data_IF_971026605491
#
_entry.id   IF_971026605491
#
_cell.length_a   1.000
_cell.length_b   1.000
_cell.length_c   1.000
_cell.angle_alpha   90.00
_cell.angle_beta   90.00
_cell.angle_gamma   90.00
#
_symmetry.space_group_name_H-M   'P 1'
#
loop_
_entity.id
_entity.type
_entity.pdbx_description
1 polymer ?
#
# COMPACT_ATOMS: atom_id res chain seq x y z
N UNK A 1 3.61 44.19 -0.83
CA UNK A 1 4.54 44.48 -1.55
C UNK A 1 4.79 45.91 -2.17
N UNK A 2 6.25 46.56 -1.41
CA UNK A 2 6.51 47.38 -1.73
C UNK A 2 7.29 47.89 -3.45
N UNK A 3 7.65 49.42 -3.84
CA UNK A 3 7.99 49.53 -4.81
C UNK A 3 8.85 48.74 -5.47
N UNK A 4 8.86 48.55 -6.69
CA UNK A 4 10.30 47.28 -7.51
C UNK A 4 10.49 46.02 -7.49
N UNK A 5 9.17 45.70 -5.96
CA UNK A 5 10.35 43.96 -5.84
C UNK A 5 9.19 42.96 -6.65
N UNK A 6 9.97 42.51 -6.93
CA UNK A 6 9.87 41.02 -7.98
C UNK A 6 9.51 39.69 -6.92
N UNK A 7 8.56 38.93 -7.77
CA UNK A 7 8.62 37.57 -6.84
C UNK A 7 8.60 36.73 -8.22
N UNK A 8 9.65 35.62 -8.34
CA UNK A 8 10.44 34.69 -9.17
C UNK A 8 9.20 33.82 -8.94
N UNK A 9 9.38 32.79 -9.85
CA UNK A 9 7.93 31.16 -10.08
C UNK A 9 7.93 31.00 -9.12
N UNK A 10 7.38 30.40 -8.60
CA UNK A 10 7.15 29.51 -7.08
C UNK A 10 6.88 29.84 -5.48
N UNK A 11 7.07 31.19 -5.45
CA UNK A 11 7.16 31.94 -4.63
C UNK A 11 6.01 31.84 -3.92
N UNK A 12 5.71 31.50 -2.42
CA UNK A 12 4.78 31.47 -1.79
C UNK A 12 4.74 32.31 -0.56
N UNK A 13 4.33 33.39 -0.29
CA UNK A 13 3.70 34.03 0.61
C UNK A 13 2.57 34.15 1.84
N UNK A 14 3.28 34.06 2.90
CA UNK A 14 2.07 33.88 4.17
C UNK A 14 1.43 35.40 4.20
N UNK A 15 0.24 35.07 5.30
CA UNK A 15 -0.72 36.20 5.47
C UNK A 15 0.31 37.52 5.97
N UNK A 16 -0.15 38.39 5.40
CA UNK A 16 0.44 40.08 5.78
C UNK A 16 1.99 39.59 5.56
N UNK A 17 3.03 38.97 5.01
CA UNK A 17 4.20 39.28 4.21
C UNK A 17 4.41 40.52 3.87
N UNK A 18 5.31 41.17 4.18
CA UNK A 18 5.66 42.44 3.38
C UNK A 18 7.60 42.48 2.46
N UNK A 19 7.28 41.97 1.10
CA UNK A 19 8.48 42.37 0.56
C UNK A 19 8.82 43.95 0.54
N UNK A 20 10.29 43.91 0.65
CA UNK A 20 10.87 45.14 0.71
C UNK A 20 11.25 45.80 -0.52
N UNK A 21 11.64 46.96 -0.61
CA UNK A 21 11.66 47.91 -1.61
C UNK A 21 13.10 47.42 -2.47
N UNK A 22 12.52 47.04 -4.24
CA UNK A 22 13.62 46.66 -4.75
C UNK A 22 13.83 45.44 -4.38
N UNK A 23 13.46 44.55 -3.80
CA UNK A 23 13.56 43.16 -3.47
C UNK A 23 13.46 41.98 -4.71
N UNK A 24 14.10 41.23 -5.19
CA UNK A 24 13.56 39.87 -5.63
C UNK A 24 13.60 38.09 -4.62
N UNK A 25 12.36 38.04 -4.55
CA UNK A 25 12.27 36.84 -3.63
C UNK A 25 12.68 35.74 -4.58
N UNK A 26 13.94 34.80 -3.94
CA UNK A 26 14.42 33.49 -4.81
C UNK A 26 13.45 33.23 -5.79
N UNK A 27 13.32 31.87 -6.39
CA UNK A 27 12.06 30.92 -7.50
C UNK A 27 11.89 30.13 -5.90
N UNK A 28 10.50 29.44 -5.96
CA UNK A 28 10.76 28.44 -4.84
C UNK A 28 10.49 28.69 -3.29
N UNK A 29 11.08 29.85 -3.52
CA UNK A 29 11.07 30.54 -1.55
C UNK A 29 9.44 30.25 -0.75
N UNK A 30 9.57 29.76 0.41
CA UNK A 30 8.13 29.91 0.79
C UNK A 30 8.79 31.17 2.10
N UNK A 31 7.87 32.07 1.93
CA UNK A 31 8.10 33.29 3.22
C UNK A 31 6.84 33.16 3.98
N UNK A 32 7.38 33.41 5.30
CA UNK A 32 6.56 33.51 6.62
C UNK A 32 6.72 34.69 7.55
N UNK A 33 5.95 35.06 8.03
CA UNK A 33 5.83 36.08 9.49
C UNK A 33 6.35 35.56 10.51
N UNK A 34 6.55 33.44 10.78
CA UNK A 34 6.92 33.18 11.58
C UNK A 34 8.16 32.58 11.19
N UNK A 35 9.30 32.93 12.27
CA UNK A 35 10.84 31.99 12.01
C UNK A 35 10.81 30.70 11.84
N UNK A 36 11.64 30.22 10.78
CA UNK A 36 11.05 28.29 10.91
C UNK A 36 12.04 28.01 12.27
N UNK A 37 11.19 26.85 12.67
CA UNK A 37 11.21 26.21 13.82
C UNK A 37 13.33 25.61 13.15
N UNK A 38 14.01 25.83 14.74
CA UNK A 38 15.59 25.01 14.52
C UNK A 38 15.22 23.11 15.10
N UNK A 39 14.40 22.59 15.57
CA UNK A 39 14.17 21.52 15.84
C UNK A 39 12.74 21.13 15.13
N UNK A 40 12.71 20.51 14.13
CA UNK A 40 11.80 19.58 13.65
C UNK A 40 12.04 18.21 14.30
N UNK A 41 11.28 17.91 15.94
CA UNK A 41 10.75 16.63 16.25
C UNK A 41 9.59 16.02 15.11
N UNK A 42 10.27 15.21 14.38
CA UNK A 42 9.49 14.08 12.95
C UNK A 42 8.43 13.47 13.42
N UNK A 43 7.94 13.31 14.54
CA UNK A 43 7.05 12.43 15.21
C UNK A 43 6.12 13.22 16.00
N UNK A 44 5.44 14.06 16.24
CA UNK A 44 4.48 14.20 16.29
C UNK A 44 3.24 14.37 15.36
N UNK A 45 2.48 13.54 15.85
CA UNK A 45 0.98 13.23 15.01
C UNK A 45 0.01 13.86 15.11
N UNK A 46 -0.54 14.56 13.40
CA UNK A 46 -1.20 15.78 13.44
C UNK A 46 -2.73 15.31 14.31
N UNK A 47 -2.69 16.02 15.49
CA UNK A 47 -3.83 16.00 16.40
C UNK A 47 -4.65 17.71 15.93
N UNK A 48 -5.79 17.29 14.75
CA UNK A 48 -6.35 17.96 14.21
C UNK A 48 -7.58 18.77 15.27
N UNK A 49 -6.85 20.08 15.56
CA UNK A 49 -7.86 20.94 16.75
C UNK A 49 -9.56 21.34 15.59
N UNK A 50 -10.64 20.33 16.46
CA UNK A 50 -11.65 20.86 15.84
C UNK A 50 -11.80 22.00 17.15
N UNK A 51 -12.42 23.07 16.85
CA UNK A 51 -13.17 24.42 17.68
C UNK A 51 -14.03 24.78 16.92
N UNK A 52 -15.41 23.77 17.45
CA UNK A 52 -16.46 24.02 16.70
C UNK A 52 -17.05 24.77 17.81
N UNK A 53 -17.84 26.24 17.64
CA UNK A 53 -18.78 26.56 18.76
C UNK A 53 -19.61 26.07 18.96
N UNK A 54 -20.47 26.22 20.06
CA UNK A 54 -21.27 26.03 20.81
C UNK A 54 -22.01 26.77 22.34
N UNK A 55 -22.33 27.39 22.95
CA UNK A 55 -23.48 27.51 23.97
C UNK A 55 -23.23 27.65 25.41
N UNK A 56 -22.85 28.20 25.69
CA UNK A 56 -23.52 29.22 27.48
C UNK A 56 -24.13 27.40 28.05
N UNK A 57 -24.08 27.45 29.28
CA UNK A 57 -24.89 28.22 30.44
C UNK A 57 -24.75 27.72 31.57
N UNK A 58 -24.86 28.66 32.65
CA UNK A 58 -23.51 28.55 34.11
C UNK A 58 -24.41 27.94 35.67
N UNK A 59 -23.33 27.60 36.41
CA UNK A 59 -23.59 27.77 37.99
C UNK A 59 -23.86 26.35 38.50
N UNK A 60 -22.68 26.11 39.18
CA UNK A 60 -22.30 25.85 40.78
C UNK A 60 -21.06 25.83 41.30
N UNK A 61 -21.05 26.83 42.31
CA UNK A 61 -19.83 26.30 43.26
C UNK A 61 -18.82 25.04 43.49
N UNK A 62 -17.92 25.05 43.83
CA UNK A 62 -16.78 25.91 44.21
C UNK A 62 -16.02 25.18 45.57
N UNK A 63 -14.62 25.23 44.90
CA UNK A 63 -13.63 25.01 46.32
C UNK A 63 -12.36 25.40 45.51
N UNK A 64 -11.85 26.21 46.66
CA UNK A 64 -10.38 27.15 46.33
C UNK A 64 -9.25 25.90 46.48
N UNK A 65 -8.61 26.07 45.59
CA UNK A 65 -6.98 25.79 46.02
C UNK A 65 -6.28 26.75 44.80
N UNK A 66 -5.41 27.50 45.78
CA UNK A 66 -4.38 28.02 44.40
C UNK A 66 -3.05 28.01 44.43
N UNK A 67 -2.38 27.53 43.67
CA UNK A 67 -0.65 27.40 43.16
C UNK A 67 -0.48 28.48 41.72
N UNK A 68 0.23 29.59 42.21
CA UNK A 68 0.64 30.08 41.07
C UNK A 68 0.92 29.82 39.60
N UNK A 69 0.47 30.90 38.90
CA UNK A 69 1.71 30.84 37.55
C UNK A 69 1.15 32.02 36.52
N UNK A 70 1.34 33.61 36.83
CA UNK A 70 1.42 34.88 36.04
C UNK A 70 2.30 34.69 35.20
N UNK A 71 2.29 34.94 33.81
CA UNK A 71 2.92 35.10 33.00
C UNK A 71 2.30 35.69 31.79
N UNK A 72 1.59 37.01 31.77
CA UNK A 72 0.89 37.73 31.08
C UNK A 72 2.30 38.47 29.53
N UNK A 73 2.13 37.52 28.85
CA UNK A 73 3.33 37.80 27.41
C UNK A 73 2.81 39.40 26.88
N UNK A 74 3.45 40.47 27.88
CA UNK A 74 3.65 41.75 27.38
C UNK A 74 4.18 42.07 25.51
N UNK A 75 3.46 42.63 24.95
CA UNK A 75 3.97 43.38 23.95
C UNK A 75 5.14 44.35 24.31
N UNK A 76 6.01 43.78 23.93
CA UNK A 76 7.56 44.83 23.53
C UNK A 76 7.80 44.95 22.73
N UNK A 77 7.50 46.12 22.25
CA UNK A 77 8.62 46.55 20.58
C UNK A 77 9.78 46.79 21.32
N UNK A 78 10.54 46.03 20.69
CA UNK A 78 11.69 46.76 20.14
C UNK A 78 12.72 46.32 18.96
N UNK A 79 12.36 47.77 18.86
CA UNK A 79 13.40 48.53 17.37
C UNK A 79 15.00 47.35 17.74
N UNK A 80 14.90 46.67 16.72
CA UNK A 80 16.12 46.53 16.42
C UNK A 80 15.93 46.42 14.81
N UNK A 81 16.51 47.23 14.38
CA UNK A 81 16.40 46.98 12.97
C UNK A 81 17.58 45.76 12.45
N UNK A 82 17.42 44.61 12.00
CA UNK A 82 17.27 43.68 11.53
C UNK A 82 17.03 43.84 10.03
N UNK A 83 18.02 44.24 8.94
CA UNK A 83 17.75 44.40 7.92
C UNK A 83 16.83 42.89 7.19
N UNK A 84 15.51 43.50 7.24
CA UNK A 84 14.73 42.54 6.86
C UNK A 84 15.22 41.40 5.89
N UNK A 85 15.21 39.98 5.98
CA UNK A 85 15.58 39.23 4.79
C UNK A 85 14.63 39.22 3.47
N UNK A 86 13.87 40.17 3.60
CA UNK A 86 12.93 40.31 2.12
C UNK A 86 13.42 41.88 2.00
N UNK A 87 14.59 42.48 2.04
CA UNK A 87 14.70 43.67 1.58
C UNK A 87 14.24 44.80 2.71
N UNK A 88 14.66 46.26 1.94
CA UNK A 88 14.28 47.71 3.23
C UNK A 88 13.44 47.72 2.99
N UNK A 89 12.72 47.94 4.72
CA UNK A 89 11.21 47.68 5.11
C UNK A 89 10.60 46.17 4.79
N UNK A 90 11.07 45.09 4.05
CA UNK A 90 10.13 43.82 4.43
C UNK A 90 10.14 43.57 5.56
N UNK A 91 9.04 43.05 5.83
CA UNK A 91 8.71 41.68 7.18
C UNK A 91 8.04 40.42 6.41
N UNK A 92 8.85 39.76 7.24
CA UNK A 92 8.82 37.92 6.92
C UNK A 92 10.15 37.43 7.17
N UNK A 93 10.43 36.21 7.06
CA UNK A 93 11.42 35.41 7.18
C UNK A 93 11.32 34.15 5.72
N UNK A 94 12.34 33.85 5.01
CA UNK A 94 12.24 33.29 4.49
C UNK A 94 12.43 31.69 4.81
N UNK A 95 12.19 30.60 4.41
CA UNK A 95 11.98 29.61 5.17
C UNK A 95 12.79 28.36 3.83
N UNK A 96 13.67 27.41 4.66
CA UNK A 96 14.48 26.75 3.56
C UNK A 96 14.25 25.15 3.99
N UNK A 97 13.64 24.55 3.24
CA UNK A 97 13.27 23.24 3.45
C UNK A 97 14.68 22.18 3.74
N UNK A 98 15.10 22.33 4.96
CA UNK A 98 16.09 21.34 5.40
C UNK A 98 17.54 21.64 4.95
N UNK A 99 18.25 21.13 5.62
CA UNK A 99 19.47 21.04 5.15
C UNK A 99 19.72 19.52 4.45
N UNK A 100 19.46 19.89 3.12
CA UNK A 100 20.05 18.54 2.42
C UNK A 100 19.68 18.70 0.68
N UNK A 101 19.19 19.26 0.38
CA UNK A 101 18.61 19.68 -1.12
C UNK A 101 18.10 21.18 -1.31
N UNK A 102 18.96 22.26 -1.51
CA UNK A 102 18.22 23.08 -2.27
C UNK A 102 17.83 23.27 -3.30
N UNK A 103 18.30 21.98 -3.86
CA UNK A 103 18.53 22.31 -5.68
C UNK A 103 17.04 21.50 -6.06
N UNK A 104 16.22 21.25 -5.12
CA UNK A 104 14.77 20.63 -5.25
C UNK A 104 14.02 21.12 -5.18
N UNK A 105 13.56 22.20 -4.62
CA UNK A 105 12.43 22.90 -4.43
C UNK A 105 11.44 23.32 -5.13
N UNK A 106 11.76 23.16 -6.58
CA UNK A 106 11.09 23.14 -7.29
C UNK A 106 10.29 21.79 -7.89
N UNK A 107 10.74 20.40 -7.46
CA UNK A 107 9.78 18.93 -7.46
C UNK A 107 8.63 19.14 -6.58
N UNK A 108 8.65 19.97 -5.30
CA UNK A 108 7.43 20.34 -4.63
C UNK A 108 6.48 21.44 -5.72
N UNK A 109 6.96 22.05 -6.44
CA UNK A 109 6.20 23.07 -7.00
C UNK A 109 5.01 23.08 -8.39
N UNK A 110 3.84 24.20 -8.14
CA UNK A 110 3.30 23.87 -9.67
C UNK A 110 3.83 25.11 -10.76
N UNK A 111 5.27 25.71 -10.17
CA UNK A 111 5.67 26.43 -11.26
C UNK A 111 6.77 25.87 -12.10
N UNK A 112 7.09 26.63 -13.31
CA UNK A 112 7.38 25.92 -14.28
C UNK A 112 8.73 25.50 -14.12
N UNK A 113 9.08 24.72 -14.73
CA UNK A 113 10.52 24.17 -14.11
C UNK A 113 11.82 24.42 -14.82
N UNK A 114 13.36 24.93 -14.29
CA UNK A 114 13.92 25.80 -14.56
C UNK A 114 14.59 24.36 -16.02
N UNK A 115 14.70 25.93 -17.08
CA UNK A 115 15.71 25.02 -18.01
C UNK A 115 16.87 24.42 -17.82
N UNK A 116 17.34 25.02 -16.58
CA UNK A 116 18.79 24.39 -16.06
C UNK A 116 18.48 23.01 -15.74
N UNK A 117 17.53 22.97 -14.53
CA UNK A 117 17.29 21.42 -14.54
C UNK A 117 16.31 20.56 -15.32
N UNK A 118 15.84 21.27 -16.25
CA UNK A 118 15.21 20.24 -17.46
C UNK A 118 16.96 19.80 -18.23
N UNK A 119 17.47 20.77 -17.60
CA UNK A 119 18.39 20.25 -19.75
C UNK A 119 19.33 18.98 -18.75
N UNK A 120 19.64 19.40 -17.21
CA UNK A 120 20.55 18.51 -16.04
C UNK A 120 19.51 17.10 -16.32
N UNK A 121 18.51 16.74 -16.26
CA UNK A 121 17.48 15.20 -15.87
C UNK A 121 17.61 15.18 -17.63
N UNK A 122 17.53 15.89 -18.36
CA UNK A 122 18.22 14.97 -19.85
C UNK A 122 18.85 14.45 -20.19
N UNK A 123 20.50 15.27 -19.86
CA UNK A 123 21.53 14.76 -19.51
C UNK A 123 22.04 13.54 -19.06
N UNK A 124 21.18 13.75 -17.78
CA UNK A 124 21.53 12.37 -16.86
C UNK A 124 20.45 11.07 -17.77
N UNK A 125 19.49 11.63 -18.54
CA UNK A 125 18.72 10.17 -19.17
C UNK A 125 19.81 10.01 -20.40
N UNK A 126 20.32 10.67 -21.06
CA UNK A 126 21.18 10.34 -21.89
C UNK A 126 21.98 10.03 -21.63
N UNK A 127 23.23 10.29 -21.02
CA UNK A 127 24.23 9.21 -20.60
C UNK A 127 23.66 8.26 -19.39
N UNK A 128 22.91 7.96 -19.24
CA UNK A 128 22.25 6.20 -19.07
C UNK A 128 21.60 5.64 -19.78
N UNK A 129 21.39 6.12 -21.14
CA UNK A 129 20.99 5.39 -22.33
C UNK A 129 22.31 4.84 -22.85
N UNK A 130 23.36 5.44 -22.81
CA UNK A 130 24.78 5.30 -23.69
C UNK A 130 24.94 4.21 -22.38
N UNK A 131 25.07 4.07 -21.02
CA UNK A 131 25.63 2.44 -20.53
C UNK A 131 24.72 1.58 -20.46
N UNK A 132 23.60 1.50 -21.04
CA UNK A 132 22.87 0.26 -21.29
C UNK A 132 23.38 -0.61 -22.61
N UNK A 133 23.90 0.37 -23.64
CA UNK A 133 24.39 -0.20 -24.93
C UNK A 133 25.80 -0.98 -24.82
N UNK A 134 26.85 -0.74 -23.92
CA UNK A 134 27.67 -1.55 -23.25
C UNK A 134 28.38 -2.10 -22.57
N UNK A 135 27.27 -3.40 -21.81
CA UNK A 135 27.50 -4.32 -21.15
C UNK A 135 26.97 -5.33 -20.72
N UNK A 136 27.26 -6.74 -21.30
CA UNK A 136 26.39 -8.04 -21.09
C UNK A 136 27.92 -8.08 -19.86
N UNK A 137 27.58 -8.86 -18.61
CA UNK A 137 28.15 -9.59 -17.76
C UNK A 137 28.77 -8.64 -16.14
N UNK A 138 28.32 -8.82 -15.07
CA UNK A 138 28.04 -9.02 -13.93
C UNK A 138 27.71 -8.31 -12.87
N UNK A 139 27.82 -9.04 -11.64
CA UNK A 139 26.85 -8.95 -10.65
C UNK A 139 27.19 -7.51 -9.36
N UNK A 140 26.88 -6.82 -8.58
CA UNK A 140 26.47 -6.73 -7.59
C UNK A 140 25.82 -5.13 -6.69
N UNK A 141 24.82 -5.21 -5.83
CA UNK A 141 24.59 -4.43 -4.59
C UNK A 141 24.53 -2.90 -4.50
N UNK A 142 23.32 -2.54 -4.25
CA UNK A 142 23.12 -1.58 -3.18
C UNK A 142 22.35 -0.22 -3.85
N UNK A 143 21.23 -0.03 -3.42
CA UNK A 143 20.56 1.11 -2.72
C UNK A 143 20.71 2.70 -3.30
N UNK A 144 20.01 2.54 -4.70
CA UNK A 144 19.22 4.08 -4.86
C UNK A 144 17.82 3.71 -5.91
N UNK A 145 17.38 4.37 -6.31
CA UNK A 145 15.97 4.25 -6.87
C UNK A 145 15.68 4.67 -7.74
N UNK A 146 15.67 3.69 -9.28
CA UNK A 146 15.46 3.96 -10.06
C UNK A 146 13.93 4.40 -11.04
N UNK A 147 14.18 5.65 -11.89
CA UNK A 147 12.98 6.19 -12.30
C UNK A 147 12.61 5.10 -13.49
N UNK A 148 11.05 4.41 -13.74
CA UNK A 148 10.48 3.38 -14.68
C UNK A 148 11.62 2.79 -15.06
N UNK A 149 11.94 2.31 -14.77
CA UNK A 149 12.73 0.56 -14.80
C UNK A 149 11.44 0.22 -15.33
N UNK A 150 11.32 -1.05 -17.05
CA UNK A 150 10.22 -1.95 -16.93
C UNK A 150 10.17 -2.42 -15.51
N UNK A 151 9.34 -2.75 -14.36
CA UNK A 151 9.10 -3.92 -13.66
C UNK A 151 8.70 -4.55 -14.15
N UNK A 152 9.95 -6.07 -13.91
CA UNK A 152 9.31 -7.34 -14.73
C UNK A 152 8.25 -7.35 -13.90
N UNK A 153 6.95 -8.11 -14.76
CA UNK A 153 5.68 -7.94 -14.01
C UNK A 153 5.57 -9.08 -12.89
N UNK A 154 6.69 -9.99 -12.69
CA UNK A 154 7.04 -10.96 -12.12
C UNK A 154 7.52 -10.21 -10.94
N UNK A 155 8.49 -9.66 -10.71
CA UNK A 155 8.81 -8.53 -9.44
C UNK A 155 7.57 -7.99 -8.80
N UNK A 156 6.64 -7.35 -9.59
CA UNK A 156 5.11 -6.61 -9.14
C UNK A 156 4.30 -7.94 -8.89
N UNK A 157 3.97 -8.93 -9.45
CA UNK A 157 3.18 -9.86 -8.92
C UNK A 157 3.54 -10.54 -7.29
N UNK A 158 4.87 -10.27 -7.15
CA UNK A 158 5.35 -10.70 -5.69
C UNK A 158 5.17 -9.95 -4.31
N UNK A 159 5.68 -8.21 -5.20
CA UNK A 159 5.16 -7.66 -4.30
C UNK A 159 3.51 -7.31 -4.04
N UNK A 160 3.10 -7.33 -4.79
CA UNK A 160 1.21 -7.04 -4.53
C UNK A 160 0.94 -8.30 -3.72
N UNK A 161 1.48 -9.53 -3.85
CA UNK A 161 0.75 -10.89 -2.84
C UNK A 161 1.34 -10.69 -1.24
N UNK A 162 2.51 -10.45 -1.55
CA UNK A 162 3.04 -9.43 0.39
C UNK A 162 1.98 -8.53 0.76
N UNK A 163 1.64 -7.25 -0.18
CA UNK A 163 0.53 -6.32 0.19
C UNK A 163 -0.96 -7.16 0.78
N UNK A 164 -1.45 -7.63 -0.09
CA UNK A 164 -2.70 -8.51 -0.07
C UNK A 164 -2.30 -9.22 1.45
N UNK A 165 -0.71 -9.81 1.76
CA UNK A 165 -0.72 -10.75 2.67
C UNK A 165 -0.82 -9.95 3.89
N UNK A 166 -0.18 -8.46 3.93
CA UNK A 166 0.18 -7.77 4.99
C UNK A 166 -1.28 -7.05 5.42
N UNK A 167 -2.30 -6.63 4.51
CA UNK A 167 -3.66 -6.16 4.60
C UNK A 167 -4.58 -7.61 4.90
N UNK A 168 -4.34 -8.87 4.60
CA UNK A 168 -5.54 -9.51 5.33
C UNK A 168 -4.94 -9.79 6.36
N UNK A 169 -3.56 -10.07 7.22
CA UNK A 169 -2.95 -10.31 8.21
C UNK A 169 -3.44 -9.40 9.45
N UNK A 170 -3.40 -8.07 8.95
CA UNK A 170 -4.25 -6.85 9.48
C UNK A 170 -5.39 -7.19 9.79
N UNK A 171 -6.21 -7.29 8.96
CA UNK A 171 -7.43 -7.51 8.99
C UNK A 171 -8.01 -8.59 9.96
N UNK A 172 -7.18 -9.74 9.92
CA UNK A 172 -7.30 -10.77 11.07
C UNK A 172 -6.75 -10.50 12.61
N UNK A 173 -5.74 -9.78 13.18
CA UNK A 173 -5.52 -9.39 14.00
C UNK A 173 -6.79 -8.19 14.65
N UNK A 174 -6.87 -7.11 13.63
CA UNK A 174 -7.60 -6.33 13.93
C UNK A 174 -8.69 -5.86 13.97
N UNK A 175 -9.40 -7.47 13.46
CA UNK A 175 -10.68 -7.86 13.19
C UNK A 175 -11.71 -6.81 12.28
N UNK A 176 -10.96 -6.51 11.57
CA UNK A 176 -11.27 -5.78 10.07
C UNK A 176 -12.61 -6.26 9.33
N UNK A 177 -13.80 -5.99 9.03
CA UNK A 177 -15.11 -6.25 8.19
C UNK A 177 -14.63 -6.49 6.73
N UNK A 178 -14.60 -7.69 6.35
CA UNK A 178 -14.51 -8.11 5.17
C UNK A 178 -14.99 -7.25 4.14
N UNK A 179 -15.73 -6.13 4.17
CA UNK A 179 -16.27 -5.21 3.47
C UNK A 179 -15.15 -4.11 2.66
N UNK A 180 -14.78 -4.12 4.21
CA UNK A 180 -13.41 -2.55 4.26
C UNK A 180 -12.09 -3.65 3.40
N UNK A 181 -11.86 -5.10 3.74
CA UNK A 181 -10.79 -5.53 3.24
C UNK A 181 -10.56 -5.69 1.41
N UNK A 182 -12.18 -5.90 1.47
CA UNK A 182 -12.32 -5.84 0.12
C UNK A 182 -11.87 -4.71 -0.76
N UNK A 183 -12.66 -3.30 0.11
CA UNK A 183 -11.87 -1.93 -0.40
C UNK A 183 -10.39 -1.40 -0.53
N UNK A 184 -9.92 -2.27 0.63
CA UNK A 184 -8.42 -2.36 0.50
C UNK A 184 -7.88 -2.69 -0.82
N UNK A 185 -7.81 -4.20 -0.89
CA UNK A 185 -7.43 -5.23 -2.01
C UNK A 185 -7.98 -4.63 -3.16
N UNK A 186 -8.93 -4.14 -3.79
CA UNK A 186 -9.61 -3.13 -4.79
C UNK A 186 -8.59 -2.15 -5.06
N UNK A 187 -8.40 -1.47 -4.05
CA UNK A 187 -7.26 -0.19 -4.01
C UNK A 187 -5.86 -0.91 -4.96
N UNK A 188 -5.14 -1.88 -4.06
CA UNK A 188 -3.69 -2.71 -4.41
C UNK A 188 -3.93 -3.07 -5.83
N UNK A 189 -5.08 -3.77 -6.09
CA UNK A 189 -5.29 -4.57 -7.51
C UNK A 189 -5.71 -3.32 -8.43
N UNK A 190 -5.84 -2.26 -8.19
CA UNK A 190 -5.97 -1.21 -9.22
C UNK A 190 -4.43 -0.44 -9.14
N UNK A 191 -4.05 -0.18 -8.26
CA UNK A 191 -2.68 -0.08 -8.44
C UNK A 191 -1.66 -0.67 -8.85
N UNK A 192 -1.14 -1.88 -8.51
CA UNK A 192 -0.60 -3.03 -9.08
C UNK A 192 -0.87 -3.31 -10.31
N UNK A 193 -2.23 -3.36 -10.94
CA UNK A 193 -2.41 -3.40 -12.57
C UNK A 193 -3.12 -4.98 -12.74
N UNK A 194 -3.70 -5.70 -11.21
CA UNK A 194 -3.82 -7.18 -11.08
C UNK A 194 -4.98 -6.86 -11.43
N UNK A 195 -5.41 -8.26 -12.38
CA UNK A 195 -6.65 -8.64 -12.02
C UNK A 195 -7.63 -9.36 -11.04
N UNK A 196 -8.97 -10.12 -11.15
CA UNK A 196 -9.14 -10.94 -10.48
C UNK A 196 -8.55 -12.44 -9.61
N UNK A 197 -7.93 -12.89 -11.00
CA UNK A 197 -7.49 -13.81 -10.78
C UNK A 197 -5.68 -13.78 -9.63
N UNK A 198 -5.41 -12.78 -9.68
CA UNK A 198 -3.73 -12.60 -8.62
C UNK A 198 -4.66 -12.19 -7.97
N UNK A 199 -5.78 -11.48 -7.33
CA UNK A 199 -6.30 -11.24 -5.81
C UNK A 199 -6.54 -12.83 -5.41
N UNK A 200 -7.45 -13.70 -6.08
CA UNK A 200 -8.02 -14.55 -5.57
C UNK A 200 -6.81 -15.41 -5.25
N UNK A 201 -5.81 -15.64 -5.97
CA UNK A 201 -4.46 -16.73 -5.79
C UNK A 201 -3.95 -16.08 -4.32
N UNK A 202 -3.81 -14.34 -4.21
CA UNK A 202 -3.21 -13.84 -3.43
C UNK A 202 -3.62 -14.03 -1.65
N UNK A 203 -5.05 -13.50 -1.89
CA UNK A 203 -6.19 -13.72 -0.68
C UNK A 203 -6.20 -15.09 -0.04
N UNK A 204 -6.14 -16.50 -1.33
CA UNK A 204 -6.12 -18.17 -0.97
C UNK A 204 -4.58 -18.35 -0.49
N UNK A 205 -3.60 -17.60 -0.85
CA UNK A 205 -2.39 -17.95 -0.14
C UNK A 205 -2.15 -17.49 1.35
N UNK A 206 -2.51 -16.29 1.52
CA UNK A 206 -2.54 -15.53 2.95
C UNK A 206 -3.24 -16.48 3.91
N UNK A 207 -4.63 -16.73 3.39
CA UNK A 207 -5.28 -17.87 4.33
C UNK A 207 -4.76 -19.44 4.85
N UNK A 208 -4.02 -19.46 3.48
CA UNK A 208 -3.10 -21.04 3.76
C UNK A 208 -2.28 -21.15 4.97
N UNK A 209 -1.49 -19.77 4.22
CA UNK A 209 -0.26 -19.47 5.37
C UNK A 209 -0.53 -19.16 6.59
N UNK A 210 -2.09 -18.38 6.70
CA UNK A 210 -2.16 -18.25 8.33
C UNK A 210 -3.00 -19.53 9.17
N UNK A 211 -3.40 -20.24 8.48
CA UNK A 211 -3.85 -21.67 9.06
C UNK A 211 -2.37 -22.89 9.44
N UNK A 212 -1.17 -22.18 8.63
CA UNK A 212 -0.20 -23.06 8.57
C UNK A 212 0.26 -22.08 9.83
N UNK A 213 0.49 -21.02 10.32
CA UNK A 213 1.23 -19.95 11.17
C UNK A 213 0.04 -20.32 12.67
N UNK A 214 -0.40 -20.39 12.54
CA UNK A 214 -1.67 -20.98 13.66
C UNK A 214 -1.07 -22.20 14.38
N UNK A 215 -1.18 -22.46 15.25
CA UNK A 215 -0.84 -23.49 16.25
C UNK A 215 -0.79 -25.11 15.63
N UNK A 216 -0.17 -25.42 15.38
CA UNK A 216 -0.73 -27.45 15.42
C UNK A 216 0.88 -28.24 15.09
N UNK A 217 0.36 -29.29 15.64
CA UNK A 217 1.17 -30.26 15.84
C UNK A 217 0.90 -31.09 15.19
N UNK A 218 -0.24 -31.95 14.88
CA UNK A 218 -0.67 -32.54 13.91
C UNK A 218 -1.08 -32.32 12.53
N UNK A 219 -1.33 -33.00 11.91
CA UNK A 219 -2.10 -32.95 10.44
C UNK A 219 -3.49 -32.72 10.56
N UNK A 220 -4.70 -32.95 11.20
CA UNK A 220 -5.58 -32.97 11.64
C UNK A 220 -5.77 -31.47 12.12
N UNK A 221 -4.94 -30.99 13.13
CA UNK A 221 -5.48 -29.89 13.37
C UNK A 221 -5.19 -29.02 12.52
N UNK A 222 -4.15 -29.17 11.62
CA UNK A 222 -4.09 -27.80 10.65
C UNK A 222 -4.92 -28.12 9.55
N UNK A 223 -5.47 -29.50 8.81
CA UNK A 223 -6.83 -29.58 8.91
C UNK A 223 -7.50 -28.44 9.25
N UNK A 224 -8.06 -28.57 10.57
CA UNK A 224 -9.58 -27.71 10.84
C UNK A 224 -8.83 -26.42 10.97
N UNK A 225 -7.76 -26.35 11.35
CA UNK A 225 -7.39 -24.57 10.91
C UNK A 225 -7.28 -24.31 9.66
N UNK A 226 -7.18 -24.81 8.67
CA UNK A 226 -7.85 -24.39 7.07
C UNK A 226 -9.37 -24.27 7.15
N UNK A 227 -9.88 -25.50 7.58
CA UNK A 227 -11.61 -25.13 7.53
C UNK A 227 -11.95 -23.64 8.54
N UNK A 228 -11.15 -23.57 9.77
CA UNK A 228 -11.76 -22.57 10.68
C UNK A 228 -11.32 -21.45 9.80
N UNK A 229 -10.31 -21.15 8.87
CA UNK A 229 -9.94 -19.99 8.23
C UNK A 229 -10.76 -20.12 7.14
N UNK A 230 -10.94 -21.25 6.23
CA UNK A 230 -11.73 -21.05 5.31
C UNK A 230 -13.39 -20.42 5.32
N UNK A 231 -13.60 -21.37 6.53
CA UNK A 231 -15.11 -20.71 7.03
C UNK A 231 -15.21 -19.12 7.41
N UNK A 232 -14.37 -18.67 7.83
CA UNK A 232 -13.89 -17.22 7.77
C UNK A 232 -14.18 -16.33 6.84
N UNK A 233 -12.92 -16.12 5.99
CA UNK A 233 -12.88 -15.35 5.46
C UNK A 233 -13.38 -15.79 3.35
N UNK A 234 -14.46 -16.71 3.37
CA UNK A 234 -14.95 -17.45 2.11
C UNK A 234 -15.55 -16.08 2.21
N UNK A 235 -16.52 -15.35 2.27
CA UNK A 235 -16.96 -14.16 1.75
C UNK A 235 -15.81 -13.08 0.97
N UNK A 236 -14.60 -12.92 1.35
CA UNK A 236 -13.28 -12.57 0.85
C UNK A 236 -13.24 -12.90 -0.14
N UNK A 237 -12.88 -14.17 -0.38
CA UNK A 237 -12.09 -14.97 -1.25
C UNK A 237 -13.46 -15.19 -2.71
N UNK A 238 -14.35 -15.66 -2.51
CA UNK A 238 -15.47 -15.34 -3.14
C UNK A 238 -16.08 -14.17 -4.07
N UNK A 239 -15.69 -12.82 -3.55
CA UNK A 239 -15.72 -11.46 -4.11
C UNK A 239 -14.91 -11.51 -4.93
N UNK A 240 -13.84 -12.02 -5.71
CA UNK A 240 -12.98 -12.50 -6.48
C UNK A 240 -12.93 -13.36 -7.08
N UNK A 241 -13.91 -14.25 -6.93
CA UNK A 241 -14.19 -15.49 -7.70
C UNK A 241 -15.49 -15.37 -9.12
N UNK A 242 -15.60 -14.17 -9.45
CA UNK A 242 -16.35 -14.02 -10.73
C UNK A 242 -16.93 -14.98 -11.82
N UNK A 243 -15.97 -15.98 -12.30
CA UNK A 243 -16.09 -17.00 -12.84
C UNK A 243 -15.16 -18.11 -12.79
N UNK A 244 -15.30 -19.26 -13.46
CA UNK A 244 -14.50 -20.27 -12.71
C UNK A 244 -12.80 -20.15 -13.29
N UNK A 245 -12.32 -19.11 -14.20
CA UNK A 245 -10.98 -19.13 -14.52
C UNK A 245 -10.62 -18.67 -13.29
N UNK A 246 -11.05 -18.29 -12.39
CA UNK A 246 -10.52 -17.54 -10.97
C UNK A 246 -10.95 -18.60 -10.00
N UNK A 247 -11.31 -19.79 -9.99
CA UNK A 247 -11.52 -20.74 -9.34
C UNK A 247 -10.49 -21.66 -9.47
N UNK A 248 -10.26 -22.16 -11.40
CA UNK A 248 -9.14 -22.76 -11.22
C UNK A 248 -8.18 -21.91 -10.61
N UNK A 249 -7.66 -20.78 -11.04
CA UNK A 249 -6.45 -20.00 -10.41
C UNK A 249 -6.33 -20.27 -8.81
N UNK A 250 -7.35 -20.62 -8.25
CA UNK A 250 -7.12 -21.12 -6.40
C UNK A 250 -6.51 -22.59 -6.57
N UNK A 251 -7.11 -23.20 -7.50
CA UNK A 251 -6.27 -24.32 -7.45
C UNK A 251 -5.09 -24.72 -7.97
N UNK A 252 -4.83 -23.82 -8.86
CA UNK A 252 -3.29 -23.91 -9.37
C UNK A 252 -2.46 -23.32 -8.33
N UNK A 253 -2.71 -21.84 -7.59
CA UNK A 253 -2.17 -21.47 -6.42
C UNK A 253 -2.15 -22.39 -5.13
N UNK A 254 -3.07 -23.13 -4.83
CA UNK A 254 -2.66 -24.52 -3.88
C UNK A 254 -1.95 -25.60 -4.58
N UNK A 255 -2.08 -25.66 -5.79
CA UNK A 255 -0.35 -26.55 -6.11
C UNK A 255 0.44 -25.81 -5.91
N UNK A 256 0.95 -24.93 -6.22
CA UNK A 256 2.17 -24.26 -5.59
C UNK A 256 2.42 -23.96 -4.21
N UNK A 257 1.70 -23.42 -3.51
CA UNK A 257 1.41 -23.44 -1.99
C UNK A 257 1.67 -24.99 -1.71
N UNK A 258 1.39 -26.62 -1.92
CA UNK A 258 1.41 -27.60 -1.45
C UNK A 258 3.26 -28.05 -2.09
N UNK A 259 3.75 -27.52 -2.89
CA UNK A 259 5.28 -27.43 -3.24
C UNK A 259 5.66 -26.84 -2.44
N UNK A 260 5.80 -25.77 -2.52
CA UNK A 260 6.65 -25.17 -0.95
C UNK A 260 6.30 -25.65 0.49
N UNK A 261 5.34 -26.09 0.94
CA UNK A 261 5.00 -26.64 2.01
C UNK A 261 4.54 -28.30 2.00
N UNK A 262 5.59 -28.95 1.42
CA UNK A 262 5.90 -30.30 1.06
C UNK A 262 4.54 -31.51 2.04
N UNK A 263 5.10 -31.24 3.66
CA UNK A 263 5.28 -31.88 4.61
C UNK A 263 4.05 -31.56 4.99
N UNK A 264 3.51 -30.15 5.15
CA UNK A 264 2.43 -29.80 5.91
C UNK A 264 1.22 -30.29 5.16
N UNK A 265 1.19 -29.25 3.80
CA UNK A 265 -0.06 -29.39 2.72
C UNK A 265 -0.21 -30.21 1.83
N UNK A 266 0.95 -30.67 1.27
CA UNK A 266 0.63 -31.68 0.29
C UNK A 266 -0.25 -33.01 0.80
N UNK A 267 0.24 -33.48 2.04
CA UNK A 267 -0.80 -34.42 1.97
C UNK A 267 -2.54 -34.21 2.75
N UNK A 268 -2.42 -33.08 2.53
CA UNK A 268 -3.92 -32.62 3.36
C UNK A 268 -4.68 -32.10 1.45
N UNK A 269 -3.75 -32.07 0.05
CA UNK A 269 -4.62 -31.18 -1.26
C UNK A 269 -5.90 -31.72 -1.33
N UNK A 270 -6.14 -33.59 -1.16
CA UNK A 270 -7.64 -33.83 -2.05
C UNK A 270 -8.74 -33.32 -0.74
N UNK A 271 -7.91 -33.44 0.45
CA UNK A 271 -9.36 -32.95 1.81
C UNK A 271 -9.10 -31.79 1.56
N UNK A 272 -8.51 -30.69 1.72
CA UNK A 272 -8.44 -29.14 1.01
C UNK A 272 -9.30 -28.60 0.13
N UNK A 273 -8.88 -29.32 -0.86
CA UNK A 273 -9.81 -29.47 -2.10
C UNK A 273 -11.22 -29.77 -1.99
N UNK A 274 -11.57 -30.72 -1.49
CA UNK A 274 -12.62 -31.18 -1.18
C UNK A 274 -13.55 -30.07 -0.26
N UNK A 275 -13.40 -29.53 0.51
CA UNK A 275 -13.43 -28.05 1.89
C UNK A 275 -13.79 -27.14 1.05
N UNK A 276 -13.06 -27.16 -0.23
CA UNK A 276 -13.34 -25.47 -1.06
C UNK A 276 -14.56 -26.13 -2.07
N UNK A 277 -14.94 -27.29 -2.08
CA UNK A 277 -15.97 -27.87 -3.24
C UNK A 277 -17.28 -27.25 -2.20
N UNK A 278 -17.15 -28.05 -0.84
CA UNK A 278 -18.10 -28.21 0.23
C UNK A 278 -18.66 -26.89 0.81
N UNK A 279 -17.51 -25.88 0.15
CA UNK A 279 -17.93 -23.99 1.00
C UNK A 279 -18.87 -23.49 -0.18
N UNK A 280 -18.84 -23.88 -1.49
CA UNK A 280 -19.03 -23.73 -2.89
C UNK A 280 -17.94 -22.49 -3.20
N UNK A 281 -16.52 -22.60 -2.92
CA UNK A 281 -15.80 -21.93 -3.25
C UNK A 281 -15.08 -22.27 -4.77
N UNK A 282 -15.32 -23.79 -4.89
CA UNK A 282 -14.95 -24.11 -5.98
C UNK A 282 -16.28 -24.84 -6.86
N UNK A 283 -16.36 -24.67 -8.14
CA UNK A 283 -17.38 -25.66 -8.58
C UNK A 283 -16.99 -26.78 -9.35
N UNK A 284 -17.60 -27.85 -9.37
CA UNK A 284 -17.31 -28.83 -10.55
C UNK A 284 -16.28 -28.62 -11.66
N UNK A 285 -17.56 -27.79 -12.30
CA UNK A 285 -16.55 -27.38 -13.24
C UNK A 285 -15.48 -26.83 -13.15
N UNK A 286 -15.13 -26.27 -12.51
CA UNK A 286 -13.90 -25.89 -12.28
C UNK A 286 -12.62 -27.03 -12.12
N UNK A 287 -13.14 -28.08 -11.08
CA UNK A 287 -12.03 -28.95 -11.03
C UNK A 287 -11.93 -30.03 -12.27
N UNK A 288 -12.83 -30.03 -12.89
CA UNK A 288 -12.85 -30.70 -14.47
C UNK A 288 -11.93 -29.81 -15.29
N UNK A 289 -12.24 -28.73 -15.39
CA UNK A 289 -11.19 -27.81 -16.33
C UNK A 289 -9.99 -28.01 -15.90
N UNK A 290 -9.79 -27.46 -14.35
CA UNK A 290 -8.40 -27.82 -14.38
C UNK A 290 -7.68 -29.44 -14.55
N UNK A 291 -8.41 -30.54 -14.08
CA UNK A 291 -8.03 -31.94 -14.40
C UNK A 291 -8.04 -31.74 -15.92
N UNK A 292 -8.24 -31.25 -16.69
CA UNK A 292 -8.26 -31.20 -18.08
C UNK A 292 -7.26 -30.70 -18.81
N UNK A 293 -6.68 -29.35 -18.56
CA UNK A 293 -5.54 -28.52 -18.52
C UNK A 293 -4.24 -29.47 -18.37
N UNK A 294 -4.74 -30.13 -17.50
CA UNK A 294 -3.44 -30.79 -16.56
C UNK A 294 -3.08 -32.59 -17.68
N UNK A 295 -4.05 -32.78 -18.49
CA UNK A 295 -4.03 -34.23 -19.27
C UNK A 295 -2.59 -34.67 -20.15
N UNK A 296 -2.29 -33.02 -20.93
CA UNK A 296 -1.29 -33.59 -21.24
C UNK A 296 -0.18 -33.19 -21.14
N UNK A 297 -0.08 -32.81 -19.67
CA UNK A 297 0.97 -32.02 -18.93
C UNK A 297 1.91 -33.19 -18.05
N UNK A 298 3.29 -33.03 -18.10
CA UNK A 298 4.02 -33.82 -17.60
C UNK A 298 3.95 -34.67 -16.45
N UNK A 299 4.38 -35.96 -16.15
CA UNK A 299 3.76 -36.40 -14.52
C UNK A 299 4.34 -35.68 -13.54
N UNK A 300 5.34 -34.99 -13.37
CA UNK A 300 5.57 -33.78 -12.54
C UNK A 300 4.20 -32.87 -11.77
N UNK A 301 3.93 -32.27 -13.39
CA UNK A 301 2.76 -31.45 -13.02
C UNK A 301 1.37 -31.84 -12.83
N UNK A 302 1.31 -33.30 -12.60
CA UNK A 302 -0.17 -34.34 -12.48
C UNK A 302 0.06 -34.93 -11.06
N UNK A 303 0.87 -34.56 -10.16
CA UNK A 303 0.87 -35.25 -8.80
C UNK A 303 -0.46 -35.17 -8.04
N UNK A 304 -1.15 -34.16 -8.17
CA UNK A 304 -2.12 -33.19 -7.38
C UNK A 304 -3.41 -34.44 -8.21
N UNK A 305 -3.09 -34.15 -9.47
CA UNK A 305 -4.80 -34.82 -9.96
C UNK A 305 -4.51 -36.25 -9.89
N UNK A 306 -3.45 -37.23 -9.58
CA UNK A 306 -3.73 -38.02 -9.74
C UNK A 306 -3.19 -38.40 -8.02
N UNK A 307 -3.74 -37.49 -6.81
CA UNK A 307 -3.46 -37.77 -5.51
C UNK A 307 -5.35 -37.56 -5.46
N UNK A 308 -6.27 -36.55 -6.30
CA UNK A 308 -7.91 -36.18 -6.32
C UNK A 308 -8.51 -37.00 -6.99
N UNK A 309 -7.75 -38.38 -7.67
CA UNK A 309 -7.69 -39.37 -8.70
C UNK A 309 -9.78 -40.11 -8.18
N UNK A 310 -9.98 -40.57 -6.71
CA UNK A 310 -10.43 -40.94 -6.26
C UNK A 310 -11.77 -39.77 -5.75
N UNK A 311 -11.47 -38.61 -5.37
CA UNK A 311 -12.18 -37.38 -5.37
C UNK A 311 -13.21 -37.11 -6.80
N UNK A 312 -12.28 -36.83 -7.69
CA UNK A 312 -12.55 -36.80 -9.18
C UNK A 312 -13.73 -37.78 -10.07
N UNK A 313 -13.33 -38.94 -9.79
CA UNK A 313 -14.29 -40.14 -9.97
C UNK A 313 -15.39 -39.58 -8.59
N UNK A 314 -15.61 -39.37 -8.22
CA UNK A 314 -16.77 -39.09 -6.92
C UNK A 314 -17.45 -38.35 -7.10
N UNK A 315 -16.77 -37.27 -8.03
CA UNK A 315 -18.22 -36.32 -8.62
C UNK A 315 -18.64 -36.45 -9.83
N UNK A 316 -18.30 -37.08 -10.91
CA UNK A 316 -18.99 -37.56 -12.22
C UNK A 316 -19.99 -38.57 -11.61
N UNK A 317 -19.28 -39.46 -10.32
CA UNK A 317 -20.78 -40.25 -10.28
C UNK A 317 -21.99 -39.97 -9.56
N UNK A 318 -21.59 -38.50 -8.98
CA UNK A 318 -22.51 -37.87 -7.74
C UNK A 318 -23.62 -37.23 -9.31
N UNK A 319 -23.25 -36.64 -10.37
CA UNK A 319 -23.92 -36.14 -11.44
C UNK A 319 -24.97 -37.11 -11.83
N UNK A 320 -23.66 -38.47 -12.45
CA UNK A 320 -24.47 -39.57 -12.93
C UNK A 320 -25.42 -40.17 -12.79
N UNK A 321 -26.00 -39.94 -11.11
CA UNK A 321 -27.03 -40.80 -10.11
C UNK A 321 -28.08 -39.45 -10.45
N UNK A 322 -28.41 -37.86 -10.51
CA UNK A 322 -29.32 -36.88 -10.24
C UNK A 322 -29.68 -36.65 -11.77
N UNK A 323 -29.15 -37.07 -13.16
CA UNK A 323 -29.74 -37.39 -14.53
C UNK A 323 -30.52 -38.06 -14.52
N UNK A 324 -30.44 -39.58 -13.76
CA UNK A 324 -31.50 -40.74 -13.63
C UNK A 324 -32.73 -40.87 -13.05
N UNK A 325 -32.82 -39.62 -12.41
CA UNK A 325 -33.87 -39.49 -11.53
C UNK A 325 -35.08 -38.76 -12.22
N UNK A 326 -35.05 -38.14 -13.50
CA UNK A 326 -35.53 -37.35 -14.13
C UNK A 326 -36.42 -37.98 -15.33
N UNK A 327 -36.07 -39.42 -15.64
CA UNK A 327 -37.40 -40.01 -16.50
C UNK A 327 -38.32 -41.07 -16.28
#
# INVERSE_FOLDING_TARGET
MKSGSVLKPGVVLSFKVVIGQNFVVPPYSKVSLLKQPTKQDSDEELEYADNDSDTLDPAATGTMDKLNGDSSLEFSEMQDHVSSELGYGGVGYIWSICEGSHEEEWRHSVAPIPAEKVAEITQVIEDDLELVSQDSNAPASSGELKPDTQINAEDDAVYFEKEVEATFLRAVNENVEVDHVILEVNSLRLSYNMQAADCAGAIFHSMMKLALDTTHSLQNELLRNVHETVNTWQKLLKSYLPGKDEEIEVILKFEEICLESVRELSPLFTQILHVLYEKDIITEEAIEDWESEKKDADEADRVFVKQAEIFLKWLREAEEDDEEDDE
#
